data_IF_524602738081
#
_entry.id   IF_524602738081
#
_cell.length_a   1.000
_cell.length_b   1.000
_cell.length_c   1.000
_cell.angle_alpha   90.00
_cell.angle_beta   90.00
_cell.angle_gamma   90.00
#
_symmetry.space_group_name_H-M   'P 1'
#
loop_
_entity.id
_entity.type
_entity.pdbx_description
1 polymer ?
#
# COMPACT_ATOMS: atom_id res chain seq x y z
N UNK A 1 -12.98 41.25 42.39
CA UNK A 1 -11.72 40.77 41.30
C UNK A 1 -12.89 40.04 40.72
N UNK A 2 -12.71 40.85 39.51
CA UNK A 2 -13.14 40.42 37.93
C UNK A 2 -11.91 39.76 37.13
N UNK A 3 -12.03 38.45 36.87
CA UNK A 3 -11.05 37.87 35.35
C UNK A 3 -11.59 38.20 34.23
N UNK A 4 -10.54 38.99 33.73
CA UNK A 4 -10.65 39.14 32.30
C UNK A 4 -10.18 37.52 31.83
N UNK A 5 -11.04 36.95 31.06
CA UNK A 5 -11.04 36.29 29.97
C UNK A 5 -10.58 36.98 28.88
N UNK A 6 -9.07 36.67 28.35
CA UNK A 6 -8.44 36.69 27.27
C UNK A 6 -9.34 35.83 25.95
N UNK A 7 -9.87 36.26 25.61
CA UNK A 7 -10.49 35.21 24.22
C UNK A 7 -9.24 35.05 23.15
N UNK A 8 -8.70 33.73 23.38
CA UNK A 8 -7.70 33.26 22.38
C UNK A 8 -8.59 32.66 21.82
N UNK A 9 -8.79 33.79 19.98
CA UNK A 9 -9.02 33.51 18.76
C UNK A 9 -7.53 32.97 17.89
N UNK A 10 -7.70 31.46 18.17
CA UNK A 10 -6.43 30.46 17.21
C UNK A 10 -7.28 30.48 16.19
N UNK A 11 -6.42 31.36 15.27
CA UNK A 11 -6.64 31.21 13.72
C UNK A 11 -6.28 30.02 13.01
N UNK A 12 -7.06 29.32 13.02
CA UNK A 12 -6.86 27.93 12.26
C UNK A 12 -6.77 28.50 10.78
N UNK A 13 -5.33 28.59 10.44
CA UNK A 13 -5.25 28.66 8.91
C UNK A 13 -6.04 27.38 8.13
N UNK A 14 -7.05 27.07 7.01
CA UNK A 14 -6.85 25.91 6.32
C UNK A 14 -5.43 25.63 6.15
N UNK A 15 -5.48 23.92 6.50
CA UNK A 15 -4.24 23.10 6.09
C UNK A 15 -4.37 23.31 4.63
N UNK A 16 -3.53 23.64 3.76
CA UNK A 16 -3.57 23.93 2.55
C UNK A 16 -3.18 22.37 2.07
N UNK A 17 -3.80 21.38 1.16
CA UNK A 17 -3.82 20.45 0.58
C UNK A 17 -2.66 20.50 0.11
N UNK A 18 -1.46 19.96 -0.32
CA UNK A 18 -0.69 20.08 -0.99
C UNK A 18 -0.90 19.35 -2.12
N UNK A 19 -1.35 20.13 -3.26
CA UNK A 19 -1.82 19.60 -4.60
C UNK A 19 -0.31 19.16 -5.20
N UNK A 20 -0.25 17.96 -5.39
CA UNK A 20 0.64 17.35 -6.11
C UNK A 20 0.09 16.59 -6.57
N UNK A 21 -0.45 16.33 -8.05
CA UNK A 21 -1.05 15.42 -8.99
C UNK A 21 -0.73 13.59 -8.84
N UNK A 22 0.40 13.38 -7.49
CA UNK A 22 0.93 12.46 -7.71
C UNK A 22 -0.26 11.20 -6.80
N UNK A 23 -0.45 10.31 -8.21
CA UNK A 23 -1.96 9.25 -8.07
C UNK A 23 -1.53 7.61 -8.46
N UNK A 24 -1.85 6.97 -7.83
CA UNK A 24 -2.05 5.77 -8.05
C UNK A 24 -3.63 5.06 -9.09
N UNK A 25 -3.25 4.43 -9.94
CA UNK A 25 -4.44 4.06 -10.56
C UNK A 25 -4.28 2.88 -10.70
N UNK A 26 -5.32 2.01 -11.30
CA UNK A 26 -5.05 0.29 -12.13
C UNK A 26 -6.37 0.36 -12.97
N UNK A 27 -5.57 -0.72 -14.45
CA UNK A 27 -6.94 -0.70 -15.37
C UNK A 27 -7.67 -2.38 -14.80
N UNK A 28 -6.95 -2.92 -13.77
CA UNK A 28 -7.16 -4.11 -13.36
C UNK A 28 -8.28 -3.72 -11.77
N UNK A 29 -8.50 -2.44 -11.62
CA UNK A 29 -9.39 -2.20 -9.86
C UNK A 29 -9.59 -0.34 -10.24
N UNK A 30 -10.92 -0.51 -10.04
CA UNK A 30 -11.44 0.93 -9.83
C UNK A 30 -11.43 0.80 -8.31
N UNK A 31 -11.55 2.34 -7.83
CA UNK A 31 -11.91 2.68 -6.85
C UNK A 31 -13.24 2.12 -6.44
N UNK A 32 -13.34 1.65 -5.17
CA UNK A 32 -14.15 0.79 -4.72
C UNK A 32 -14.78 0.07 -5.41
N UNK A 33 -14.04 -0.52 -6.55
CA UNK A 33 -14.93 -1.82 -7.19
C UNK A 33 -14.86 -2.94 -6.55
N UNK A 34 -15.35 -3.92 -6.75
CA UNK A 34 -15.27 -5.66 -6.61
C UNK A 34 -14.09 -5.76 -7.09
N UNK A 35 -13.23 -6.93 -6.57
CA UNK A 35 -11.56 -7.33 -7.27
C UNK A 35 -12.44 -8.21 -7.73
N UNK A 36 -11.77 -8.47 -8.85
CA UNK A 36 -11.89 -9.76 -10.07
C UNK A 36 -11.24 -10.97 -9.51
N UNK A 37 -11.85 -12.08 -9.43
CA UNK A 37 -11.58 -13.32 -8.87
C UNK A 37 -10.32 -13.76 -9.18
N UNK A 38 -9.49 -13.29 -10.46
CA UNK A 38 -7.95 -13.54 -10.51
C UNK A 38 -7.05 -12.94 -10.07
N UNK A 39 -7.48 -12.13 -9.16
CA UNK A 39 -6.86 -11.40 -7.87
C UNK A 39 -6.95 -11.72 -6.86
N UNK A 40 -7.97 -12.58 -6.11
CA UNK A 40 -8.00 -13.13 -5.26
C UNK A 40 -6.94 -14.66 -4.90
N UNK A 41 -6.77 -14.62 -3.56
CA UNK A 41 -6.00 -15.86 -3.15
C UNK A 41 -6.52 -17.54 -3.67
N UNK A 42 -5.45 -18.11 -3.77
CA UNK A 42 -6.03 -19.75 -4.16
C UNK A 42 -5.71 -20.81 -3.05
N UNK A 43 -5.41 -20.22 -2.16
CA UNK A 43 -5.01 -21.13 -1.16
C UNK A 43 -5.96 -20.76 0.15
N UNK A 44 -6.19 -21.17 1.47
CA UNK A 44 -6.34 -20.84 2.59
C UNK A 44 -8.34 -21.42 2.61
N UNK A 45 -8.95 -21.98 1.36
CA UNK A 45 -10.32 -21.93 0.60
C UNK A 45 -10.52 -20.87 -0.34
N UNK A 46 -9.26 -19.60 -0.86
CA UNK A 46 -9.56 -18.56 -1.43
C UNK A 46 -9.39 -19.62 -3.01
N UNK A 47 -10.23 -19.53 -3.80
CA UNK A 47 -10.10 -19.85 -5.31
C UNK A 47 -10.16 -18.78 -6.22
N UNK A 48 -9.23 -17.61 -6.28
CA UNK A 48 -9.06 -17.26 -7.43
C UNK A 48 -7.92 -17.59 -8.00
N UNK A 49 -7.06 -16.96 -9.20
CA UNK A 49 -5.66 -17.17 -9.60
C UNK A 49 -4.53 -16.80 -9.19
N UNK A 50 -4.71 -15.89 -7.86
CA UNK A 50 -3.17 -14.96 -6.96
C UNK A 50 -2.32 -14.50 -7.79
N UNK A 51 -3.19 -13.57 -8.67
CA UNK A 51 -2.35 -12.66 -9.85
C UNK A 51 -2.33 -11.63 -8.62
N UNK A 52 -0.71 -11.00 -9.02
CA UNK A 52 -1.09 -9.07 -8.57
C UNK A 52 -1.72 -8.21 -9.90
N UNK A 53 -2.70 -7.17 -9.17
CA UNK A 53 -3.00 -6.46 -10.32
C UNK A 53 -1.98 -5.95 -10.86
N UNK A 54 -2.64 -5.15 -12.18
CA UNK A 54 -1.42 -4.12 -12.39
C UNK A 54 -1.34 -2.44 -11.90
N UNK A 55 -0.82 -1.93 -11.71
CA UNK A 55 -1.22 -0.79 -10.82
C UNK A 55 0.15 0.38 -11.21
N UNK A 56 -0.59 1.86 -11.57
CA UNK A 56 0.18 2.64 -12.66
C UNK A 56 0.10 3.57 -11.62
N UNK A 57 1.32 4.61 -11.53
CA UNK A 57 1.68 5.85 -10.69
C UNK A 57 1.97 6.98 -11.53
N UNK A 58 1.47 8.36 -11.27
CA UNK A 58 2.12 9.38 -12.39
C UNK A 58 2.36 10.75 -11.29
N UNK A 59 3.34 11.86 -11.47
CA UNK A 59 3.42 12.95 -11.17
C UNK A 59 4.31 12.91 -9.58
N UNK A 60 5.34 11.70 -9.08
CA UNK A 60 5.94 11.60 -7.92
C UNK A 60 6.64 13.40 -7.93
N UNK A 61 6.39 13.53 -6.37
CA UNK A 61 6.97 14.63 -5.96
C UNK A 61 8.90 14.82 -6.33
N UNK A 62 9.29 16.19 -6.61
CA UNK A 62 10.33 16.63 -6.74
C UNK A 62 11.41 15.84 -5.34
N UNK A 63 12.29 15.56 -5.90
CA UNK A 63 13.38 14.65 -4.46
C UNK A 63 13.03 12.88 -4.42
N UNK A 64 12.17 12.73 -5.03
CA UNK A 64 11.70 11.10 -5.38
C UNK A 64 12.92 10.42 -5.71
N UNK A 65 13.49 8.84 -4.69
CA UNK A 65 14.42 8.40 -5.13
C UNK A 65 14.23 7.02 -5.25
N UNK A 66 13.88 6.58 -4.31
CA UNK A 66 12.42 5.20 -4.31
C UNK A 66 11.23 5.36 -4.39
N UNK A 67 10.27 4.21 -4.94
CA UNK A 67 8.72 4.35 -4.24
C UNK A 67 9.06 2.75 -3.36
N UNK A 68 8.28 3.07 -2.13
CA UNK A 68 7.39 1.46 -1.64
C UNK A 68 6.04 1.32 -2.16
N UNK A 69 5.26 0.06 -2.64
CA UNK A 69 3.95 -0.03 -2.54
C UNK A 69 3.81 -1.47 -2.05
N UNK A 70 2.13 -1.08 -1.01
CA UNK A 70 2.22 -1.66 0.17
C UNK A 70 0.29 -2.02 -0.16
N UNK A 71 0.36 -3.40 -0.11
CA UNK A 71 -1.60 -3.63 -0.18
C UNK A 71 -1.83 -3.77 1.53
N UNK A 72 -2.68 -3.62 2.66
CA UNK A 72 -3.05 -3.62 3.34
C UNK A 72 -4.74 -3.74 3.15
N UNK A 73 -4.97 -4.93 4.12
CA UNK A 73 -6.73 -5.29 4.31
C UNK A 73 -6.94 -4.85 5.82
N UNK A 74 -7.43 -3.48 6.09
CA UNK A 74 -7.96 -2.83 7.91
C UNK A 74 -8.71 -3.92 8.24
N UNK A 75 -9.42 -4.77 7.65
CA UNK A 75 -10.56 -4.84 7.89
C UNK A 75 -10.25 -6.47 8.31
N UNK A 76 -9.49 -7.33 8.39
CA UNK A 76 -8.99 -8.19 8.19
C UNK A 76 -9.19 -8.42 9.72
N UNK A 77 -9.61 -9.91 10.22
CA UNK A 77 -9.76 -9.63 12.22
C UNK A 77 -8.73 -10.07 13.18
N UNK A 78 -7.47 -9.31 12.72
CA UNK A 78 -6.23 -9.79 14.09
C UNK A 78 -6.01 -9.12 14.46
N UNK A 79 -7.07 -8.95 15.63
CA UNK A 79 -6.64 -7.77 16.38
C UNK A 79 -6.13 -6.53 16.59
N UNK A 80 -6.57 -5.67 15.24
CA UNK A 80 -6.70 -4.02 14.81
C UNK A 80 -5.07 -4.36 13.88
N UNK A 81 -4.54 -5.21 14.10
CA UNK A 81 -3.24 -5.00 12.85
C UNK A 81 -3.45 -5.08 11.29
N UNK A 82 -4.78 -5.40 11.29
CA UNK A 82 -5.12 -5.69 9.87
C UNK A 82 -4.60 -6.86 9.13
N UNK A 83 -4.16 -7.30 7.67
CA UNK A 83 -3.59 -8.27 7.62
C UNK A 83 -2.61 -7.36 5.86
N UNK A 84 -1.47 -7.57 6.24
CA UNK A 84 -0.43 -7.43 4.57
C UNK A 84 -0.46 -8.55 4.11
N UNK A 85 -0.97 -7.77 2.36
CA UNK A 85 -0.78 -8.83 1.51
C UNK A 85 0.05 -8.44 0.66
N UNK A 86 0.58 -7.70 0.44
CA UNK A 86 1.69 -7.48 -0.43
C UNK A 86 2.75 -6.10 -0.45
N UNK A 87 4.27 -6.40 -0.15
CA UNK A 87 5.16 -5.08 0.29
C UNK A 87 6.58 -5.28 -0.83
N UNK A 88 6.73 -4.07 -1.27
CA UNK A 88 7.78 -3.98 -2.22
C UNK A 88 8.24 -2.67 -1.64
N UNK A 89 9.70 -2.76 -1.71
CA UNK A 89 10.46 -1.33 -1.23
C UNK A 89 11.52 -1.51 -2.40
N UNK A 90 12.33 0.02 -2.42
CA UNK A 90 13.36 0.12 -2.97
C UNK A 90 12.73 0.22 -4.55
N UNK A 91 11.71 0.25 -5.23
CA UNK A 91 11.54 0.42 -6.48
C UNK A 91 12.41 1.57 -7.12
N UNK A 92 12.48 1.42 -8.16
CA UNK A 92 13.61 2.66 -8.59
C UNK A 92 12.71 3.92 -9.25
N UNK A 93 12.96 5.13 -8.60
CA UNK A 93 12.58 6.51 -9.06
C UNK A 93 12.30 6.58 -10.39
N UNK A 94 12.36 6.15 -11.69
CA UNK A 94 12.14 5.92 -13.15
C UNK A 94 10.84 5.16 -13.07
N UNK A 95 10.70 4.16 -11.97
CA UNK A 95 9.07 2.72 -12.34
C UNK A 95 7.99 3.87 -11.95
N UNK A 96 7.29 3.74 -13.38
CA UNK A 96 5.56 4.40 -13.14
C UNK A 96 4.51 3.17 -13.06
N UNK A 97 5.11 2.05 -12.99
CA UNK A 97 4.14 0.53 -12.99
C UNK A 97 5.19 -0.34 -12.73
N UNK A 98 3.91 -1.29 -11.82
CA UNK A 98 4.27 -2.60 -12.10
C UNK A 98 3.20 -3.12 -12.42
N UNK A 99 3.34 -4.17 -13.73
CA UNK A 99 2.75 -5.22 -14.77
C UNK A 99 1.83 -5.60 -13.95
N UNK A 100 0.88 -6.67 -14.42
CA UNK A 100 -0.11 -7.30 -13.67
C UNK A 100 0.60 -8.54 -13.79
N UNK A 101 0.57 -9.08 -12.50
CA UNK A 101 1.47 -10.47 -12.47
C UNK A 101 3.31 -10.33 -11.59
N UNK A 102 3.54 -8.70 -11.78
CA UNK A 102 4.59 -8.47 -11.18
C UNK A 102 5.06 -9.28 -9.56
N UNK A 103 4.05 -9.11 -8.91
CA UNK A 103 4.29 -9.92 -7.46
C UNK A 103 4.17 -11.16 -7.58
N UNK A 104 4.50 -12.22 -8.70
CA UNK A 104 4.90 -13.58 -8.85
C UNK A 104 5.82 -14.27 -8.40
N UNK A 105 5.55 -15.35 -7.71
CA UNK A 105 7.02 -16.14 -6.97
C UNK A 105 8.14 -16.16 -7.49
N UNK A 106 8.84 -15.84 -7.11
CA UNK A 106 10.34 -15.54 -7.25
C UNK A 106 10.54 -14.83 -8.00
N UNK A 107 9.65 -13.08 -7.87
CA UNK A 107 10.23 -11.73 -8.03
C UNK A 107 10.52 -11.11 -9.50
N UNK A 108 10.64 -12.07 -10.49
CA UNK A 108 11.32 -11.55 -11.58
C UNK A 108 10.36 -10.83 -12.66
N UNK A 109 9.04 -10.62 -12.21
CA UNK A 109 8.28 -9.24 -12.75
C UNK A 109 8.43 -7.92 -11.83
N UNK A 110 9.34 -7.64 -11.18
CA UNK A 110 9.84 -6.81 -9.94
C UNK A 110 10.78 -5.86 -11.11
N UNK A 111 10.92 -4.79 -11.01
CA UNK A 111 11.86 -3.94 -11.56
C UNK A 111 13.32 -4.24 -10.64
N UNK A 112 14.52 -4.23 -11.84
CA UNK A 112 15.71 -4.37 -10.46
C UNK A 112 15.93 -2.80 -9.55
N UNK A 113 16.38 -4.04 -8.61
CA UNK A 113 16.56 -2.98 -7.36
C UNK A 113 15.15 -3.34 -6.01
N UNK A 114 14.23 -3.46 -6.75
CA UNK A 114 13.21 -3.71 -5.78
C UNK A 114 13.51 -5.04 -5.02
N UNK A 115 12.94 -4.31 -3.44
CA UNK A 115 12.96 -5.59 -2.80
C UNK A 115 11.26 -5.89 -2.20
N UNK A 116 10.68 -7.64 -2.24
CA UNK A 116 9.63 -7.58 -1.57
C UNK A 116 10.19 -8.01 -0.44
N UNK A 117 8.75 -7.38 -0.05
CA UNK A 117 9.26 -7.64 1.68
C UNK A 117 7.71 -8.78 2.02
N UNK A 118 8.26 -9.98 3.53
CA UNK A 118 7.34 -10.91 4.17
C UNK A 118 6.16 -10.24 4.56
N UNK A 119 5.27 -10.97 3.18
CA UNK A 119 3.69 -10.45 4.26
C UNK A 119 3.31 -11.42 5.37
N UNK A 120 1.89 -11.19 5.40
CA UNK A 120 1.44 -12.28 6.84
C UNK A 120 0.91 -13.09 6.44
N UNK A 121 0.57 -14.42 5.53
CA UNK A 121 0.99 -15.16 4.81
C UNK A 121 2.20 -15.85 5.32
N UNK A 122 3.03 -14.94 5.40
CA UNK A 122 4.55 -15.51 5.47
C UNK A 122 5.56 -15.54 4.36
N UNK A 123 5.06 -15.15 3.38
CA UNK A 123 6.19 -14.93 2.25
C UNK A 123 6.10 -13.46 1.63
N UNK A 124 7.13 -13.57 1.06
CA UNK A 124 7.41 -11.88 0.14
C UNK A 124 6.69 -11.74 -1.15
N UNK A 125 5.59 -12.92 -1.70
CA UNK A 125 5.16 -11.94 -3.20
C UNK A 125 3.74 -11.80 -2.93
N UNK A 126 2.70 -11.53 -3.66
CA UNK A 126 1.12 -11.33 -3.90
C UNK A 126 0.72 -12.45 -3.31
N UNK A 127 0.07 -12.27 -2.00
CA UNK A 127 -0.71 -13.36 -1.65
C UNK A 127 -2.22 -12.29 -2.01
N UNK A 128 -3.31 -12.68 -2.33
CA UNK A 128 -4.59 -11.84 -3.12
C UNK A 128 -5.68 -11.84 -1.29
N UNK A 129 -6.99 -11.55 -1.89
CA UNK A 129 -8.43 -11.58 -1.15
C UNK A 129 -8.05 -12.59 -0.50
N UNK A 130 -8.40 -13.28 0.96
CA UNK A 130 -9.10 -14.03 1.20
C UNK A 130 -10.14 -13.96 2.81
N UNK A 131 -11.12 -13.10 2.67
CA UNK A 131 -11.84 -12.87 3.85
C UNK A 131 -12.28 -14.22 4.35
N UNK A 132 -13.11 -13.77 5.54
CA UNK A 132 -13.58 -15.28 6.28
C UNK A 132 -15.03 -15.45 5.75
N UNK A 133 -15.62 -16.02 5.45
CA UNK A 133 -17.02 -16.46 4.79
C UNK A 133 -18.00 -15.76 5.85
N UNK A 134 -19.12 -14.73 4.94
CA UNK A 134 -20.10 -14.25 5.36
C UNK A 134 -19.43 -12.73 5.95
N UNK A 135 -18.15 -12.22 5.98
CA UNK A 135 -18.15 -11.13 6.60
C UNK A 135 -18.57 -10.05 5.05
N UNK A 136 -18.51 -9.00 5.94
CA UNK A 136 -18.85 -7.73 4.66
C UNK A 136 -17.78 -7.60 3.89
N UNK A 137 -17.22 -7.33 2.83
CA UNK A 137 -16.81 -6.75 1.51
C UNK A 137 -15.80 -6.07 2.13
N UNK A 138 -14.21 -6.63 2.73
CA UNK A 138 -13.25 -6.20 3.58
C UNK A 138 -12.51 -5.04 2.06
N UNK A 139 -11.84 -3.70 2.30
CA UNK A 139 -11.02 -3.36 2.03
C UNK A 139 -9.65 -3.67 1.65
N UNK A 140 -8.77 -3.51 0.60
CA UNK A 140 -7.68 -4.25 0.10
C UNK A 140 -7.07 -2.30 -0.56
N UNK A 141 -6.47 -2.12 0.27
CA UNK A 141 -5.77 -0.65 0.04
C UNK A 141 -4.74 -0.68 -0.38
N UNK A 142 -4.42 -0.24 -1.28
CA UNK A 142 -2.98 0.11 -2.35
C UNK A 142 -2.55 1.17 -2.11
N UNK A 143 -1.13 1.16 -1.81
CA UNK A 143 -0.78 2.86 -1.14
C UNK A 143 0.27 2.41 -2.26
N UNK A 144 0.95 3.66 -2.98
CA UNK A 144 2.31 3.53 -3.39
C UNK A 144 2.91 4.73 -2.77
N UNK A 145 4.06 4.85 -2.02
CA UNK A 145 5.09 5.86 -1.57
C UNK A 145 5.69 6.42 -2.34
N UNK A 146 6.54 7.33 -2.74
CA UNK A 146 7.33 8.40 -3.00
C UNK A 146 8.01 8.74 -1.55
N UNK A 147 9.24 8.37 -2.09
CA UNK A 147 10.64 8.09 -1.07
C UNK A 147 11.80 9.34 -0.90
N UNK A 148 12.10 9.58 0.14
CA UNK A 148 13.29 10.67 -0.14
C UNK A 148 14.64 9.78 -0.02
N UNK A 149 15.13 8.60 -0.02
CA UNK A 149 15.90 7.46 0.78
C UNK A 149 15.77 6.33 -1.00
N UNK A 150 17.07 6.24 -1.55
CA UNK A 150 17.44 5.23 -2.20
C UNK A 150 16.50 4.08 -2.10
N UNK A 151 17.34 3.27 -1.01
CA UNK A 151 17.00 1.86 0.09
C UNK A 151 16.92 2.02 1.18
N UNK A 152 15.63 1.20 1.79
CA UNK A 152 15.14 1.04 3.14
C UNK A 152 15.66 0.06 3.59
N UNK A 153 16.50 0.66 4.91
CA UNK A 153 17.52 -0.34 5.21
C UNK A 153 16.66 -1.11 6.52
N UNK A 154 15.90 -1.92 6.35
CA UNK A 154 15.65 -2.74 7.32
C UNK A 154 16.81 -4.14 8.03
N UNK A 155 16.53 -4.05 8.99
CA UNK A 155 16.98 -5.88 9.69
C UNK A 155 16.73 -7.02 8.67
N UNK A 156 17.52 -7.83 8.01
CA UNK A 156 16.60 -9.36 7.60
C UNK A 156 16.14 -9.82 8.19
N UNK A 157 14.94 -10.16 7.70
CA UNK A 157 13.64 -10.72 8.16
C UNK A 157 12.65 -9.68 9.52
N UNK A 158 12.94 -8.66 9.02
CA UNK A 158 12.14 -7.42 9.45
C UNK A 158 11.02 -7.64 8.81
N UNK A 159 9.86 -7.33 10.00
CA UNK A 159 8.25 -7.73 10.03
C UNK A 159 8.06 -6.35 8.59
N UNK A 160 6.62 -6.33 8.22
CA UNK A 160 6.36 -5.79 7.37
C UNK A 160 5.67 -4.18 8.19
N UNK A 161 5.20 -4.47 9.49
CA UNK A 161 5.00 -3.25 10.46
C UNK A 161 6.44 -2.55 10.60
N UNK A 162 7.79 -3.03 10.81
CA UNK A 162 8.74 -2.57 11.06
C UNK A 162 9.38 -1.73 9.82
N UNK A 163 9.36 -2.43 8.60
CA UNK A 163 9.47 -1.66 7.10
C UNK A 163 8.27 -0.92 6.60
N UNK A 164 7.49 -0.93 7.33
CA UNK A 164 6.39 0.43 7.08
C UNK A 164 6.41 1.68 8.01
N UNK A 165 7.47 1.39 9.40
CA UNK A 165 7.64 2.22 10.01
C UNK A 165 8.80 3.06 9.33
N UNK A 166 9.89 2.80 9.06
CA UNK A 166 11.09 3.12 7.87
C UNK A 166 10.55 4.01 7.02
N UNK A 167 9.40 2.98 6.18
CA UNK A 167 9.03 3.99 5.00
C UNK A 167 8.27 5.41 5.65
N UNK A 168 7.21 5.29 6.51
CA UNK A 168 6.97 6.64 6.70
C UNK A 168 7.39 8.00 7.40
N UNK A 169 9.12 7.07 8.04
CA UNK A 169 9.72 8.48 8.64
C UNK A 169 10.55 9.37 6.94
N UNK A 170 9.95 8.42 5.93
CA UNK A 170 10.88 8.93 4.77
C UNK A 170 10.09 9.29 3.11
N UNK A 171 8.66 9.15 3.23
CA UNK A 171 7.64 9.69 2.84
C UNK A 171 7.42 11.00 2.68
N UNK A 172 7.96 11.43 1.16
CA UNK A 172 7.44 12.78 0.19
C UNK A 172 5.76 13.06 -0.05
N UNK A 173 5.50 11.74 -0.21
CA UNK A 173 4.14 11.94 -0.66
C UNK A 173 3.47 10.44 -0.80
N UNK A 174 1.96 10.01 -0.87
CA UNK A 174 1.45 8.56 -0.82
C UNK A 174 0.30 9.11 -1.96
N UNK A 175 -0.09 8.00 -2.30
CA UNK A 175 -1.71 7.98 -3.20
C UNK A 175 -1.73 6.52 -3.07
N UNK A 176 -3.25 6.41 -2.83
CA UNK A 176 -3.41 4.71 -2.55
C UNK A 176 -5.09 4.36 -3.54
N UNK A 177 -5.37 3.44 -3.41
CA UNK A 177 -6.47 3.03 -4.71
C UNK A 177 -7.08 1.65 -3.69
N UNK A 178 -8.46 1.88 -3.46
CA UNK A 178 -9.34 0.66 -3.02
C UNK A 178 -9.97 -0.30 -3.91
N UNK A 179 -9.57 -1.61 -3.76
CA UNK A 179 -10.10 -2.44 -3.96
C UNK A 179 -11.69 -3.30 -2.69
N UNK A 180 -12.71 -4.04 -3.12
CA UNK A 180 -13.25 -4.28 -2.20
C UNK A 180 -13.31 -5.69 -3.02
N UNK A 181 -13.68 -6.91 -1.55
CA UNK A 181 -13.66 -8.21 -2.25
C UNK A 181 -14.56 -8.72 -0.87
N UNK A 182 -15.36 -9.68 -0.79
CA UNK A 182 -16.29 -10.39 -0.18
C UNK A 182 -16.47 -12.16 -0.33
N UNK A 183 -16.65 -12.87 0.58
CA UNK A 183 -17.44 -14.21 -0.15
C UNK A 183 -18.02 -14.87 0.87
#
# INVERSE_FOLDING_TARGET
MTRNLLDFHILLAPAEAAGGGFSLSSPDIAEGATIDRKFVFNDFGGTGDNVSPQLNWSEPPAGTKSFALFCHDPDAPTGGAGFWHWLVVDIPASTRALAQGAGAVGDAGLPAGAKPIRNDYGFSHWGGPCPPVGDPPHRYVFTIYALSIETVEAPEGATASLVGFIVNQNVLAKASLTGLYGR
#
